data_IF_916203726931
#
_entry.id   IF_916203726931
#
_cell.length_a   1.000
_cell.length_b   1.000
_cell.length_c   1.000
_cell.angle_alpha   90.00
_cell.angle_beta   90.00
_cell.angle_gamma   90.00
#
_symmetry.space_group_name_H-M   'P 1'
#
loop_
_entity.id
_entity.type
_entity.pdbx_description
1 polymer ?
#
# COMPACT_ATOMS: atom_id res chain seq x y z
N UNK A 1 8.18 16.82 18.50
CA UNK A 1 8.85 15.50 17.53
C UNK A 1 9.79 14.77 17.21
N UNK A 2 10.12 13.69 18.08
CA UNK A 2 11.22 12.81 19.04
C UNK A 2 12.63 13.22 17.33
N UNK A 3 13.57 13.41 17.61
CA UNK A 3 14.65 13.59 16.52
C UNK A 3 15.70 13.12 17.43
N UNK A 4 16.10 11.70 15.89
CA UNK A 4 16.95 10.81 16.68
C UNK A 4 17.85 11.03 15.86
N UNK A 5 19.75 10.94 16.83
CA UNK A 5 20.78 11.63 16.74
C UNK A 5 21.76 10.80 17.17
N UNK A 6 22.94 10.33 16.68
CA UNK A 6 23.35 10.81 15.28
C UNK A 6 22.64 10.27 13.91
N UNK A 7 22.99 10.72 13.40
CA UNK A 7 22.66 10.09 11.89
C UNK A 7 23.96 10.59 11.06
N UNK A 8 24.56 9.41 10.05
CA UNK A 8 25.23 9.61 9.39
C UNK A 8 24.87 9.32 7.91
N UNK A 9 25.33 9.53 6.77
CA UNK A 9 25.03 9.51 5.54
C UNK A 9 25.43 8.09 4.34
N UNK A 10 25.31 6.97 5.55
CA UNK A 10 25.46 5.70 5.19
C UNK A 10 24.55 5.34 5.25
N UNK A 11 24.14 4.38 3.62
CA UNK A 11 22.83 3.46 3.72
C UNK A 11 23.63 2.33 4.24
N UNK A 12 22.32 1.46 4.90
CA UNK A 12 22.67 0.26 4.95
C UNK A 12 21.60 -0.68 4.13
N UNK A 13 22.07 -1.02 3.23
CA UNK A 13 21.49 -1.45 1.75
C UNK A 13 20.65 -3.21 2.43
N UNK A 14 19.02 -2.83 2.53
CA UNK A 14 18.90 -4.47 3.00
C UNK A 14 18.99 -5.74 1.99
N UNK A 15 19.50 -6.83 2.20
CA UNK A 15 19.13 -8.07 1.48
C UNK A 15 18.18 -7.73 0.54
N UNK A 16 18.53 -8.75 -0.37
CA UNK A 16 16.98 -9.30 -1.40
C UNK A 16 16.44 -10.31 -0.38
N UNK A 17 15.05 -10.29 -0.59
CA UNK A 17 13.98 -11.06 -0.21
C UNK A 17 13.99 -10.82 1.47
N UNK A 18 14.33 -9.91 1.93
CA UNK A 18 14.51 -9.91 3.93
C UNK A 18 13.00 -9.09 3.65
N UNK A 19 11.83 -9.20 4.91
CA UNK A 19 11.15 -8.68 5.13
C UNK A 19 11.02 -8.17 7.02
N UNK A 20 10.95 -7.03 7.07
CA UNK A 20 11.00 -6.17 8.46
C UNK A 20 9.56 -6.34 8.74
N UNK A 21 9.37 -7.48 10.11
CA UNK A 21 8.15 -7.35 11.03
C UNK A 21 8.18 -6.40 11.90
N UNK A 22 7.15 -6.05 12.45
CA UNK A 22 6.90 -5.33 13.56
C UNK A 22 5.33 -5.11 14.13
N UNK A 23 4.88 -5.38 15.61
CA UNK A 23 3.49 -5.42 16.00
C UNK A 23 3.95 -4.10 17.24
N UNK A 24 2.63 -2.77 17.11
CA UNK A 24 2.64 -2.37 17.83
C UNK A 24 1.30 -2.17 18.90
N UNK A 25 1.32 -1.70 20.02
CA UNK A 25 -0.10 -1.32 20.60
C UNK A 25 -0.86 0.09 19.96
N UNK A 26 -1.69 0.13 20.26
CA UNK A 26 -2.47 1.48 19.77
C UNK A 26 -2.04 3.35 20.44
N UNK A 27 -0.57 2.92 21.21
CA UNK A 27 0.20 4.31 21.52
C UNK A 27 1.57 4.12 20.39
N UNK A 28 0.99 3.11 19.77
CA UNK A 28 2.60 2.68 18.63
C UNK A 28 3.94 2.70 19.53
N UNK A 29 3.62 1.83 20.50
CA UNK A 29 5.13 1.04 21.35
C UNK A 29 5.50 -0.30 21.28
N UNK A 30 6.06 -0.65 20.34
CA UNK A 30 6.46 -1.96 20.01
C UNK A 30 5.99 -2.98 20.76
N UNK A 31 5.16 -4.14 20.18
CA UNK A 31 5.11 -5.15 21.02
C UNK A 31 5.16 -5.95 20.42
N UNK A 32 5.91 -6.43 19.13
CA UNK A 32 6.82 -7.46 18.68
C UNK A 32 7.60 -6.65 17.56
N UNK A 33 8.79 -7.73 17.24
CA UNK A 33 9.97 -7.26 16.22
C UNK A 33 10.31 -8.36 15.50
N UNK A 34 10.89 -9.24 14.59
CA UNK A 34 11.20 -10.42 13.71
C UNK A 34 12.51 -10.10 14.39
N UNK A 35 13.04 -11.19 13.52
CA UNK A 35 14.69 -11.02 14.06
C UNK A 35 15.46 -10.15 13.00
N UNK A 36 14.71 -10.22 11.78
CA UNK A 36 15.42 -9.41 10.40
C UNK A 36 15.30 -8.14 11.05
N UNK A 37 14.11 -7.46 11.72
CA UNK A 37 13.93 -5.78 12.16
C UNK A 37 15.44 -5.47 12.98
N UNK A 38 15.19 -6.51 13.95
CA UNK A 38 16.43 -6.36 14.84
C UNK A 38 17.79 -6.15 14.50
N UNK A 39 18.20 -7.24 12.92
CA UNK A 39 19.00 -7.13 12.48
C UNK A 39 19.76 -5.85 11.45
N UNK A 40 18.56 -5.55 11.08
CA UNK A 40 18.41 -3.94 10.35
C UNK A 40 18.57 -3.03 11.01
N UNK A 41 18.02 -2.86 12.10
CA UNK A 41 17.45 -1.60 12.86
C UNK A 41 19.16 -1.35 13.37
N UNK A 42 19.73 -2.78 14.17
CA UNK A 42 20.72 -2.88 14.57
C UNK A 42 20.38 -2.30 16.45
N UNK A 43 19.55 -2.31 16.97
CA UNK A 43 18.46 -2.74 18.36
C UNK A 43 18.61 -3.49 18.72
N UNK A 44 18.45 -3.89 19.98
CA UNK A 44 18.86 -5.25 20.43
C UNK A 44 16.89 -5.46 20.68
N UNK A 45 16.62 -6.94 20.88
CA UNK A 45 14.97 -7.19 21.09
C UNK A 45 14.51 -6.25 22.31
N UNK A 46 15.18 -6.46 23.46
CA UNK A 46 15.04 -5.36 24.84
C UNK A 46 15.08 -3.94 24.17
N UNK A 47 15.81 -3.68 23.59
CA UNK A 47 16.17 -1.81 23.48
C UNK A 47 14.66 -1.81 22.47
N UNK A 48 13.81 -2.67 21.97
CA UNK A 48 12.93 -2.58 20.73
C UNK A 48 11.62 -2.49 21.20
N UNK A 49 11.34 -3.69 22.20
CA UNK A 49 10.08 -3.92 22.91
C UNK A 49 10.11 -2.79 23.80
N UNK A 50 8.37 -2.45 23.49
CA UNK A 50 8.10 -1.41 24.67
C UNK A 50 8.20 -0.46 24.57
N UNK A 51 9.33 0.47 23.70
CA UNK A 51 9.60 1.63 22.99
C UNK A 51 8.95 2.33 21.60
N UNK A 52 8.49 3.37 21.80
CA UNK A 52 7.62 3.82 20.96
C UNK A 52 8.53 3.47 19.38
N UNK A 53 7.82 3.58 18.26
CA UNK A 53 8.42 2.52 17.06
C UNK A 53 9.11 3.59 16.24
N UNK A 54 8.87 5.16 16.92
CA UNK A 54 9.70 6.42 16.59
C UNK A 54 10.92 5.87 17.12
N UNK A 55 11.34 5.16 17.68
CA UNK A 55 13.29 5.42 17.77
C UNK A 55 14.04 4.67 16.52
N UNK A 56 13.53 4.15 15.19
CA UNK A 56 13.61 4.25 14.30
C UNK A 56 13.35 5.12 13.20
N UNK A 57 13.01 6.00 13.94
CA UNK A 57 12.41 7.31 12.88
C UNK A 57 14.26 7.39 12.67
N UNK A 58 13.88 8.24 11.50
CA UNK A 58 15.13 9.10 10.89
C UNK A 58 14.29 10.77 10.61
N UNK A 59 15.31 11.75 11.01
CA UNK A 59 14.93 13.09 10.76
C UNK A 59 14.40 13.60 9.66
N UNK A 60 14.92 13.55 8.35
CA UNK A 60 15.15 13.15 6.93
C UNK A 60 13.41 13.34 6.44
N UNK A 61 12.97 12.34 7.44
CA UNK A 61 11.49 12.09 6.64
C UNK A 61 10.40 13.52 7.53
N UNK A 62 9.96 13.93 6.34
CA UNK A 62 8.67 15.30 6.81
C UNK A 62 7.53 14.21 7.51
N UNK A 63 7.40 15.67 8.81
CA UNK A 63 6.06 15.26 9.60
C UNK A 63 4.77 14.90 8.90
N UNK A 64 4.40 15.12 7.65
CA UNK A 64 3.31 15.26 6.78
C UNK A 64 3.09 13.71 6.37
N UNK A 65 4.08 12.94 5.84
CA UNK A 65 4.30 11.53 5.64
C UNK A 65 3.45 10.53 7.40
N UNK A 66 3.88 10.91 8.20
CA UNK A 66 3.82 10.48 9.49
C UNK A 66 2.25 10.88 9.68
N UNK A 67 1.45 11.95 9.58
CA UNK A 67 0.28 12.89 9.69
C UNK A 67 -0.55 11.92 8.96
N UNK A 68 -0.12 11.41 7.60
CA UNK A 68 -0.60 10.71 6.69
C UNK A 68 -1.08 9.44 7.17
N UNK A 69 -0.35 8.59 7.69
CA UNK A 69 0.34 7.02 8.29
C UNK A 69 -1.06 7.12 9.26
N UNK A 70 -1.28 8.02 10.19
CA UNK A 70 -1.47 8.17 11.17
C UNK A 70 -3.03 8.34 11.04
N UNK A 71 -3.56 9.40 10.43
CA UNK A 71 -5.26 9.73 9.62
C UNK A 71 -5.39 8.23 9.00
N UNK A 72 -4.70 7.65 8.52
CA UNK A 72 -4.82 6.90 7.43
C UNK A 72 -5.66 5.50 8.19
N UNK A 73 -4.42 5.07 9.08
CA UNK A 73 -4.68 4.08 9.81
C UNK A 73 -5.67 3.64 11.22
N UNK A 74 -5.71 5.20 11.61
CA UNK A 74 -6.94 5.34 12.40
C UNK A 74 -8.31 5.27 11.74
N UNK A 75 -8.73 5.60 10.70
CA UNK A 75 -9.59 5.51 9.62
C UNK A 75 -10.01 3.67 9.45
N UNK A 76 -9.04 2.72 9.50
CA UNK A 76 -9.36 1.47 9.66
C UNK A 76 -8.59 1.40 8.43
N UNK A 77 -7.85 1.88 7.67
CA UNK A 77 -7.24 1.63 6.17
C UNK A 77 -5.76 1.41 6.27
N UNK A 78 -5.08 0.29 5.17
CA UNK A 78 -3.96 0.15 5.23
C UNK A 78 -2.72 1.10 4.79
N UNK A 79 -2.07 2.02 5.01
CA UNK A 79 -1.08 2.88 4.83
C UNK A 79 0.29 2.10 4.34
N UNK A 80 0.54 2.59 2.90
CA UNK A 80 1.61 2.21 2.03
C UNK A 80 2.31 3.29 1.92
N UNK A 81 3.96 3.35 2.03
CA UNK A 81 4.93 4.50 1.28
C UNK A 81 6.16 4.15 1.68
N UNK A 82 7.19 4.82 1.46
CA UNK A 82 8.53 4.54 0.97
C UNK A 82 8.80 5.37 2.43
N UNK A 83 10.04 4.85 3.41
CA UNK A 83 10.26 5.39 4.66
C UNK A 83 11.79 5.64 4.63
N UNK A 84 12.28 6.35 5.41
CA UNK A 84 14.16 6.37 5.49
C UNK A 84 13.44 6.31 6.97
N UNK A 85 14.00 4.78 7.85
CA UNK A 85 14.61 4.77 8.83
C UNK A 85 16.16 4.68 9.38
N UNK A 86 16.19 5.19 10.34
CA UNK A 86 17.78 5.02 11.12
C UNK A 86 17.77 3.85 11.82
N UNK A 87 19.21 3.39 11.85
CA UNK A 87 19.55 2.52 12.54
C UNK A 87 20.45 2.96 14.33
N UNK A 88 20.52 2.20 14.84
CA UNK A 88 21.02 2.77 16.09
C UNK A 88 22.33 3.38 15.98
N UNK A 89 23.92 2.73 15.01
CA UNK A 89 24.74 3.67 15.11
C UNK A 89 24.79 4.93 14.08
N UNK A 90 23.59 5.40 13.46
CA UNK A 90 23.01 6.41 12.70
C UNK A 90 23.03 6.65 11.29
N UNK A 91 23.46 5.15 10.85
CA UNK A 91 23.22 4.88 9.42
C UNK A 91 21.65 5.04 9.37
N UNK A 92 21.54 4.89 7.86
CA UNK A 92 19.63 4.70 7.65
C UNK A 92 19.55 3.90 6.63
N UNK A 93 18.87 3.23 6.90
CA UNK A 93 17.99 2.44 5.35
C UNK A 93 16.19 2.40 4.95
N UNK A 94 16.22 2.52 3.41
CA UNK A 94 14.99 2.65 2.90
C UNK A 94 13.99 1.58 2.73
N UNK A 95 13.10 1.82 3.38
CA UNK A 95 12.04 0.79 3.36
C UNK A 95 10.56 1.41 2.87
N UNK A 96 9.98 0.00 1.63
CA UNK A 96 8.48 0.07 1.21
C UNK A 96 7.70 -0.26 2.48
N UNK A 97 7.17 0.90 3.29
CA UNK A 97 6.72 0.12 4.49
C UNK A 97 5.33 0.15 4.19
N UNK A 98 4.12 -1.17 4.61
CA UNK A 98 2.92 -1.40 4.76
C UNK A 98 2.40 -1.37 6.42
N UNK A 99 1.63 -0.24 6.71
CA UNK A 99 1.06 -0.69 7.36
C UNK A 99 -0.37 -0.64 7.83
N UNK A 100 -0.99 -1.48 8.61
CA UNK A 100 -2.35 -1.59 8.66
C UNK A 100 -2.60 -2.30 9.94
N UNK A 101 -4.07 -1.58 10.21
CA UNK A 101 -4.36 -1.67 11.62
C UNK A 101 -4.52 -3.29 11.97
N UNK A 102 -4.74 -3.57 13.19
CA UNK A 102 -4.98 -5.37 13.50
C UNK A 102 -6.31 -4.73 14.18
N UNK A 103 -7.10 -5.53 13.71
CA UNK A 103 -8.71 -5.63 14.22
C UNK A 103 -8.81 -6.90 14.75
N UNK A 104 -9.43 -6.61 16.15
CA UNK A 104 -10.61 -7.74 16.52
C UNK A 104 -11.87 -6.88 16.87
N UNK A 105 -12.77 -7.84 17.04
CA UNK A 105 -14.24 -7.54 16.97
C UNK A 105 -14.58 -6.50 16.64
N UNK A 106 -13.96 -5.63 15.37
CA UNK A 106 -14.54 -4.69 14.48
C UNK A 106 -13.88 -3.52 15.14
N UNK A 107 -12.94 -3.44 16.07
CA UNK A 107 -12.46 -2.11 16.84
C UNK A 107 -10.44 -2.70 16.89
N UNK A 108 -9.41 -1.54 16.18
CA UNK A 108 -8.50 -1.29 16.41
C UNK A 108 -7.72 -2.01 17.67
N UNK A 109 -7.10 -2.91 17.71
CA UNK A 109 -6.10 -3.59 19.10
C UNK A 109 -5.09 -3.10 18.91
N UNK A 110 -3.92 -2.23 17.38
CA UNK A 110 -2.94 -2.62 17.35
C UNK A 110 -2.33 -2.01 15.97
N UNK A 111 -1.39 -1.88 15.62
CA UNK A 111 -0.99 -1.64 14.28
C UNK A 111 0.35 -2.79 13.97
N UNK A 112 0.35 -3.23 12.58
CA UNK A 112 0.83 -4.14 12.19
C UNK A 112 1.78 -3.45 10.80
N UNK A 113 3.34 -3.56 10.63
CA UNK A 113 3.63 -3.20 9.74
C UNK A 113 4.51 -3.95 9.28
N UNK A 114 5.13 -4.29 8.19
CA UNK A 114 5.55 -4.97 6.98
C UNK A 114 6.38 -4.34 6.42
N UNK A 115 7.74 -4.55 6.25
CA UNK A 115 8.27 -4.01 5.41
C UNK A 115 9.26 -4.53 4.28
N UNK A 116 9.66 -4.25 2.94
CA UNK A 116 10.30 -4.73 2.44
C UNK A 116 11.20 -3.91 1.36
N UNK A 117 12.56 -4.51 1.23
CA UNK A 117 13.23 -3.36 0.44
C UNK A 117 12.74 -3.06 -0.89
N UNK A 118 12.70 -1.16 -1.07
CA UNK A 118 12.82 -0.75 -2.21
C UNK A 118 13.27 -0.72 -3.06
N UNK A 119 13.21 -0.51 -4.44
CA UNK A 119 13.60 -0.37 -5.46
C UNK A 119 14.85 1.16 -5.81
N UNK A 120 16.04 0.76 -6.22
CA UNK A 120 16.41 2.32 -6.44
C UNK A 120 15.78 3.47 -6.81
N UNK A 121 15.08 3.66 -7.97
CA UNK A 121 14.01 4.17 -8.47
C UNK A 121 13.84 4.89 -7.47
N UNK A 122 12.36 3.88 -6.83
CA UNK A 122 11.87 4.40 -5.86
C UNK A 122 12.07 5.33 -4.80
N UNK A 123 13.77 4.85 -4.29
CA UNK A 123 14.27 5.53 -2.93
C UNK A 123 14.79 7.14 -3.65
N UNK A 124 15.24 7.21 -5.09
CA UNK A 124 15.35 8.14 -5.75
C UNK A 124 14.52 9.27 -5.67
N UNK A 125 12.90 8.83 -6.08
CA UNK A 125 12.00 9.90 -6.31
C UNK A 125 11.24 9.84 -4.56
N UNK A 126 11.75 8.97 -4.27
CA UNK A 126 11.27 9.83 -2.42
C UNK A 126 11.97 10.54 -1.71
N UNK A 127 13.39 10.54 -1.74
CA UNK A 127 14.15 11.37 -1.70
C UNK A 127 14.35 13.11 -2.42
N UNK A 128 13.53 13.19 -3.58
CA UNK A 128 13.52 14.25 -4.16
C UNK A 128 12.16 14.80 -3.67
N UNK A 129 11.22 13.79 -3.40
CA UNK A 129 10.04 14.29 -2.85
C UNK A 129 9.86 14.68 -1.78
N UNK A 130 10.87 14.05 -0.61
CA UNK A 130 10.36 14.63 0.72
C UNK A 130 11.45 15.58 1.19
N UNK A 131 12.45 15.87 -0.07
CA UNK A 131 13.51 16.89 -0.05
C UNK A 131 12.23 18.40 0.14
N UNK A 132 11.71 18.52 -1.34
CA UNK A 132 10.67 19.67 -1.77
C UNK A 132 9.50 19.17 -0.53
N UNK A 133 8.94 18.36 0.25
CA UNK A 133 7.96 18.60 1.06
C UNK A 133 8.69 19.26 2.15
N UNK A 134 9.85 19.00 2.40
CA UNK A 134 10.74 20.07 3.55
C UNK A 134 10.91 21.31 3.19
N UNK A 135 10.88 21.70 1.88
CA UNK A 135 11.59 23.14 1.31
C UNK A 135 10.23 23.53 1.50
N UNK A 136 9.26 22.71 0.70
CA UNK A 136 7.73 23.71 0.66
C UNK A 136 7.44 24.21 1.77
N UNK A 137 7.54 22.99 3.23
CA UNK A 137 7.11 23.79 4.34
C UNK A 137 8.01 24.85 5.08
N UNK A 138 8.95 25.33 4.99
CA UNK A 138 9.99 26.18 5.05
C UNK A 138 9.66 27.23 4.31
N UNK A 139 8.89 27.45 3.50
CA UNK A 139 8.97 28.07 2.73
C UNK A 139 7.05 28.51 3.01
N UNK A 140 6.51 28.22 3.56
CA UNK A 140 4.99 28.23 3.59
C UNK A 140 4.23 28.07 2.45
N UNK A 141 4.78 27.45 1.35
CA UNK A 141 4.10 27.09 -0.13
C UNK A 141 3.97 25.61 -0.44
N UNK A 142 2.92 24.97 0.56
CA UNK A 142 2.92 23.51 -0.49
C UNK A 142 1.80 23.06 -1.26
N UNK A 143 2.27 22.52 -2.27
CA UNK A 143 2.22 22.30 -3.56
C UNK A 143 1.74 21.05 -3.44
N UNK A 144 2.45 20.10 -3.35
CA UNK A 144 2.39 18.37 -2.92
C UNK A 144 2.46 17.78 -1.11
N UNK A 145 0.75 17.32 -1.08
CA UNK A 145 0.87 16.36 0.15
C UNK A 145 0.61 15.25 0.18
N UNK A 146 0.97 13.99 1.07
CA UNK A 146 0.68 12.90 0.90
C UNK A 146 -1.02 13.03 1.29
N UNK A 147 -1.69 11.40 0.57
CA UNK A 147 -3.08 11.18 1.07
C UNK A 147 -3.22 9.41 0.75
N UNK A 148 -3.21 8.69 1.80
CA UNK A 148 -3.00 7.79 2.26
C UNK A 148 -1.97 6.73 1.68
N UNK A 149 -0.91 7.26 1.53
CA UNK A 149 0.79 7.19 1.22
C UNK A 149 0.81 8.10 -0.33
N UNK A 150 0.10 8.09 -0.67
CA UNK A 150 -0.18 8.41 -2.37
C UNK A 150 0.24 10.03 -2.69
N UNK A 151 1.64 10.39 -3.18
CA UNK A 151 1.48 11.98 -3.51
C UNK A 151 0.08 12.32 -4.40
N UNK A 152 -0.53 13.55 -3.78
CA UNK A 152 -1.67 14.17 -4.23
C UNK A 152 -1.38 15.72 -4.05
N UNK A 153 -1.57 16.05 -5.71
CA UNK A 153 -1.11 17.76 -5.59
C UNK A 153 -2.41 18.65 -4.52
N UNK A 154 -1.34 19.72 -3.86
CA UNK A 154 -2.33 20.43 -3.88
C UNK A 154 -2.81 21.60 -4.05
N UNK A 155 -3.72 22.42 -3.77
CA UNK A 155 -4.92 23.83 -4.54
C UNK A 155 -5.81 23.48 -5.31
N UNK A 156 -5.75 24.38 -6.24
CA UNK A 156 -6.89 24.06 -7.60
C UNK A 156 -6.37 22.40 -8.62
N UNK A 157 -4.92 22.86 -8.63
CA UNK A 157 -4.64 21.45 -9.60
C UNK A 157 -4.93 20.32 -8.47
N UNK A 158 -5.10 20.10 -7.54
CA UNK A 158 -5.23 18.98 -6.78
C UNK A 158 -7.11 18.89 -7.00
N UNK A 159 -7.56 19.81 -6.66
CA UNK A 159 -9.08 20.07 -6.91
C UNK A 159 -9.39 19.62 -8.42
N UNK A 160 -8.81 19.76 -9.57
CA UNK A 160 -9.26 19.86 -10.77
C UNK A 160 -8.60 17.98 -10.76
N UNK A 161 -7.61 17.49 -10.43
CA UNK A 161 -7.57 16.04 -10.22
C UNK A 161 -8.39 15.34 -9.28
N UNK A 162 -8.87 15.80 -8.56
CA UNK A 162 -10.22 14.57 -7.61
C UNK A 162 -11.45 15.05 -8.32
N UNK A 163 -11.92 15.97 -9.53
CA UNK A 163 -12.59 16.48 -10.17
C UNK A 163 -12.54 15.25 -11.37
N UNK A 164 -11.29 15.02 -11.91
CA UNK A 164 -11.63 14.23 -12.56
C UNK A 164 -10.83 12.51 -12.86
N UNK A 165 -11.18 12.54 -11.37
CA UNK A 165 -11.02 10.68 -11.38
C UNK A 165 -12.17 10.02 -11.18
N UNK A 166 -12.25 9.12 -12.24
CA UNK A 166 -13.57 8.32 -12.87
C UNK A 166 -13.89 7.57 -11.09
N UNK A 167 -14.95 7.70 -10.49
CA UNK A 167 -15.05 6.57 -9.57
C UNK A 167 -16.00 5.91 -10.14
N UNK A 168 -16.28 4.79 -9.81
CA UNK A 168 -17.80 3.74 -10.56
C UNK A 168 -18.65 4.55 -10.89
N UNK A 169 -19.18 5.52 -9.73
CA UNK A 169 -20.74 5.89 -10.13
C UNK A 169 -20.80 7.00 -10.64
N UNK A 170 -19.34 7.88 -11.12
CA UNK A 170 -19.31 9.17 -12.33
C UNK A 170 -19.08 8.15 -13.75
N UNK A 171 -18.38 6.75 -13.88
CA UNK A 171 -18.44 6.84 -15.27
C UNK A 171 -19.67 5.95 -15.33
N UNK A 172 -20.85 4.94 -14.63
CA UNK A 172 -21.57 4.95 -14.86
C UNK A 172 -22.86 5.61 -15.04
N UNK A 173 -23.06 6.93 -14.15
CA UNK A 173 -23.62 8.06 -14.25
C UNK A 173 -23.32 8.97 -16.14
N UNK A 174 -22.00 9.00 -16.22
CA UNK A 174 -21.67 9.71 -17.12
C UNK A 174 -22.13 8.51 -18.71
N UNK A 175 -22.00 7.37 -18.76
CA UNK A 175 -22.48 6.71 -19.52
C UNK A 175 -24.12 6.81 -20.01
N UNK A 176 -24.86 6.05 -18.66
CA UNK A 176 -26.25 6.42 -18.72
C UNK A 176 -26.77 7.73 -19.32
N UNK A 177 -26.34 8.76 -18.76
CA UNK A 177 -26.62 9.90 -19.14
C UNK A 177 -26.37 10.33 -20.77
N UNK A 178 -24.72 9.94 -21.31
CA UNK A 178 -24.61 9.87 -22.52
C UNK A 178 -25.43 8.95 -23.63
N UNK A 179 -26.13 8.12 -23.19
CA UNK A 179 -26.67 6.58 -24.31
C UNK A 179 -28.29 7.49 -23.80
N UNK A 180 -28.92 8.40 -22.65
CA UNK A 180 -29.79 8.64 -22.82
C UNK A 180 -30.18 9.95 -23.56
N UNK A 181 -28.66 10.81 -23.31
CA UNK A 181 -28.82 12.06 -24.62
C UNK A 181 -28.95 11.99 -26.39
N UNK A 182 -27.91 10.65 -26.63
CA UNK A 182 -27.67 10.14 -27.60
C UNK A 182 -29.15 9.39 -28.03
N UNK A 183 -29.94 8.31 -27.21
CA UNK A 183 -31.10 8.54 -27.81
C UNK A 183 -32.62 9.38 -27.66
N UNK A 184 -32.51 10.55 -27.30
CA UNK A 184 -33.39 11.77 -27.53
C UNK A 184 -33.04 12.35 -28.73
N UNK A 185 -31.21 12.71 -29.05
CA UNK A 185 -30.96 12.94 -30.78
C UNK A 185 -31.53 12.24 -31.80
N UNK A 186 -31.27 10.69 -31.82
CA UNK A 186 -31.52 10.07 -32.30
C UNK A 186 -33.30 9.65 -32.83
N UNK A 187 -34.25 10.19 -31.73
CA UNK A 187 -35.80 10.33 -31.56
C UNK A 187 -35.83 11.55 -32.51
N UNK A 188 -35.00 12.61 -32.01
CA UNK A 188 -35.45 13.86 -33.75
C UNK A 188 -34.51 13.99 -34.68
N UNK A 189 -33.73 13.23 -34.53
CA UNK A 189 -33.21 12.84 -36.08
C UNK A 189 -33.74 11.83 -37.24
N UNK A 190 -34.27 10.93 -36.34
CA UNK A 190 -35.51 10.45 -37.05
C UNK A 190 -36.98 10.90 -37.57
N UNK A 191 -37.13 12.13 -36.78
CA UNK A 191 -38.51 12.63 -36.86
C UNK A 191 -38.67 13.75 -37.68
N UNK A 192 -37.58 14.28 -38.15
CA UNK A 192 -37.31 15.26 -39.03
C UNK A 192 -36.37 14.74 -40.28
N UNK A 193 -35.87 13.59 -40.47
CA UNK A 193 -34.91 13.29 -41.59
C UNK A 193 -35.70 11.93 -42.48
N UNK A 194 -36.82 11.09 -41.85
CA UNK A 194 -37.41 10.27 -42.16
C UNK A 194 -36.95 8.80 -41.78
N UNK A 195 -37.10 7.59 -42.68
CA UNK A 195 -36.38 6.18 -42.71
C UNK A 195 -35.34 6.29 -42.60
N UNK A 196 -33.91 6.94 -43.67
CA UNK A 196 -32.51 7.36 -43.73
C UNK A 196 -32.20 7.37 -42.36
N UNK A 197 -33.37 8.81 -41.75
CA UNK A 197 -32.00 9.01 -40.44
C UNK A 197 -32.48 8.62 -39.72
N UNK A 198 -33.65 7.87 -39.23
CA UNK A 198 -33.47 6.78 -38.61
C UNK A 198 -32.70 5.57 -38.69
N UNK A 199 -32.65 5.06 -39.52
CA UNK A 199 -31.36 3.99 -39.75
C UNK A 199 -30.11 4.28 -39.44
N UNK A 200 -29.72 5.67 -39.35
CA UNK A 200 -28.25 6.19 -39.25
C UNK A 200 -28.37 6.33 -37.64
N UNK A 201 -29.47 6.89 -37.28
CA UNK A 201 -29.66 7.63 -35.67
C UNK A 201 -29.48 6.23 -34.67
N UNK A 202 -29.92 5.19 -35.45
CA UNK A 202 -29.86 3.70 -34.80
C UNK A 202 -28.96 3.28 -34.70
N UNK A 203 -28.23 2.72 -35.72
CA UNK A 203 -26.96 2.64 -35.79
C UNK A 203 -25.54 3.48 -35.20
N UNK A 204 -25.27 4.45 -35.06
CA UNK A 204 -24.83 5.60 -33.73
C UNK A 204 -25.29 5.11 -32.42
N UNK A 205 -26.37 4.70 -31.95
CA UNK A 205 -27.03 4.82 -30.77
C UNK A 205 -25.72 3.57 -30.61
N UNK A 206 -26.12 2.08 -31.25
CA UNK A 206 -25.85 0.77 -30.99
C UNK A 206 -24.17 1.04 -31.00
N UNK A 207 -23.35 1.72 -31.68
CA UNK A 207 -22.00 1.89 -31.57
C UNK A 207 -21.56 2.46 -30.33
N UNK A 208 -22.11 3.71 -30.04
CA UNK A 208 -22.39 4.45 -28.73
C UNK A 208 -22.43 3.51 -27.25
N UNK A 209 -23.68 2.29 -27.59
CA UNK A 209 -23.82 1.78 -26.36
C UNK A 209 -22.50 0.48 -26.47
N UNK A 210 -22.27 0.15 -27.35
CA UNK A 210 -21.02 -0.72 -27.40
C UNK A 210 -19.95 -0.20 -26.92
N UNK A 211 -19.30 1.06 -27.04
CA UNK A 211 -18.55 2.12 -26.37
C UNK A 211 -18.62 1.98 -25.04
N UNK A 212 -19.66 2.59 -24.26
CA UNK A 212 -20.05 2.63 -23.22
C UNK A 212 -19.96 0.74 -22.52
N UNK A 213 -20.72 -0.05 -23.07
CA UNK A 213 -20.14 -0.80 -22.56
C UNK A 213 -18.97 -1.56 -22.76
N UNK A 214 -18.32 -1.39 -23.38
CA UNK A 214 -16.53 -1.37 -23.60
C UNK A 214 -15.53 -0.93 -22.22
N UNK A 215 -15.90 0.38 -22.55
CA UNK A 215 -15.53 1.11 -21.17
C UNK A 215 -15.80 0.94 -19.76
N UNK A 216 -17.37 0.60 -19.90
CA UNK A 216 -17.58 -0.18 -18.39
C UNK A 216 -17.11 -1.32 -18.07
N UNK A 217 -17.25 -2.47 -19.20
CA UNK A 217 -16.68 -4.06 -18.97
C UNK A 217 -15.10 -3.33 -18.44
N UNK A 218 -14.16 -2.65 -19.21
CA UNK A 218 -13.01 -2.38 -18.66
C UNK A 218 -12.52 -1.59 -17.14
N UNK A 219 -13.44 -0.78 -16.85
CA UNK A 219 -13.50 -0.18 -15.60
C UNK A 219 -13.60 -1.20 -14.81
N UNK A 220 -14.84 -1.87 -14.77
CA UNK A 220 -15.51 -2.47 -13.61
C UNK A 220 -14.54 -3.73 -13.84
N UNK A 221 -15.64 -4.97 -14.90
CA UNK A 221 -15.59 -5.89 -14.72
C UNK A 221 -14.22 -6.61 -15.28
N UNK A 222 -13.57 -6.03 -15.59
CA UNK A 222 -12.14 -6.66 -15.86
C UNK A 222 -11.03 -6.53 -14.33
N UNK A 223 -11.18 -5.13 -13.98
CA UNK A 223 -10.72 -4.97 -12.09
C UNK A 223 -11.48 -6.33 -11.43
N UNK A 224 -12.49 -6.35 -11.34
CA UNK A 224 -13.23 -7.33 -10.38
C UNK A 224 -12.42 -8.58 -10.83
N UNK A 225 -12.72 -9.09 -11.89
CA UNK A 225 -12.28 -10.20 -12.46
C UNK A 225 -10.26 -10.30 -11.85
N UNK A 226 -9.70 -9.78 -11.72
CA UNK A 226 -8.19 -9.43 -11.48
C UNK A 226 -8.54 -9.96 -10.38
N UNK A 227 -9.18 -8.71 -9.24
CA UNK A 227 -8.97 -9.28 -7.95
C UNK A 227 -9.39 -10.41 -7.73
N UNK A 228 -10.61 -10.94 -8.11
CA UNK A 228 -11.12 -12.32 -7.82
C UNK A 228 -10.25 -13.64 -8.01
N UNK A 229 -9.51 -13.58 -9.31
CA UNK A 229 -8.48 -14.61 -9.70
C UNK A 229 -7.17 -14.60 -8.26
N UNK A 230 -6.54 -13.31 -8.31
CA UNK A 230 -6.16 -12.76 -7.09
C UNK A 230 -6.03 -13.29 -6.14
N UNK A 231 -7.14 -12.86 -5.42
CA UNK A 231 -7.66 -13.60 -4.10
C UNK A 231 -7.95 -15.28 -3.88
N UNK A 232 -8.46 -16.02 -5.19
CA UNK A 232 -8.17 -17.08 -5.18
C UNK A 232 -6.48 -18.14 -5.48
N UNK A 233 -5.96 -17.45 -6.10
CA UNK A 233 -4.67 -17.52 -5.71
C UNK A 233 -3.91 -17.52 -5.08
N UNK A 234 -4.40 -16.59 -3.41
CA UNK A 234 -3.68 -16.44 -2.77
C UNK A 234 -4.38 -17.46 -1.81
N UNK A 235 -5.54 -18.10 -1.87
CA UNK A 235 -6.30 -18.92 -1.07
C UNK A 235 -5.64 -20.54 -1.23
N UNK A 236 -5.28 -20.48 -2.54
CA UNK A 236 -4.47 -21.79 -2.96
C UNK A 236 -3.00 -22.22 -2.27
N UNK A 237 -2.98 -20.72 -1.40
CA UNK A 237 -1.28 -20.81 -1.09
C UNK A 237 -0.02 -20.26 -1.76
N UNK A 238 -0.23 -19.72 -2.85
CA UNK A 238 0.44 -18.60 -4.06
C UNK A 238 0.53 -17.20 -3.90
N UNK A 239 1.30 -17.14 -3.24
CA UNK A 239 1.53 -15.52 -2.63
C UNK A 239 1.88 -14.83 -2.92
N UNK A 240 3.07 -15.44 -4.22
CA UNK A 240 4.04 -14.70 -5.36
C UNK A 240 3.54 -13.68 -5.92
N UNK A 241 2.35 -13.55 -6.20
CA UNK A 241 1.90 -12.29 -7.31
C UNK A 241 1.69 -11.23 -6.82
N UNK A 242 0.90 -10.19 -7.98
CA UNK A 242 0.99 -8.73 -7.40
C UNK A 242 -0.45 -8.55 -8.13
N UNK A 243 -1.02 -7.79 -7.76
CA UNK A 243 -1.92 -6.76 -8.84
C UNK A 243 -1.41 -5.40 -8.99
N UNK A 244 -1.58 -5.09 -10.04
CA UNK A 244 -1.30 -4.17 -11.07
C UNK A 244 -1.96 -3.32 -10.23
N UNK A 245 -2.03 -2.05 -9.99
CA UNK A 245 -2.83 -0.95 -9.95
C UNK A 245 -3.46 -0.19 -11.27
N UNK A 246 -4.88 -0.12 -11.02
CA UNK A 246 -5.63 0.10 -12.19
C UNK A 246 -7.00 0.22 -12.12
N UNK A 247 -8.34 0.89 -13.04
CA UNK A 247 -9.64 0.59 -12.73
C UNK A 247 -9.66 2.11 -11.93
N UNK A 248 -11.00 2.15 -11.84
CA UNK A 248 -11.91 2.91 -10.89
C UNK A 248 -11.35 3.02 -9.72
N UNK A 249 -11.03 4.45 -8.70
CA UNK A 249 -11.02 4.53 -7.41
C UNK A 249 -11.07 3.15 -6.41
N UNK A 250 -12.38 3.13 -6.56
CA UNK A 250 -13.19 1.75 -5.61
C UNK A 250 -12.06 0.37 -5.79
N UNK A 251 -11.83 0.01 -7.23
CA UNK A 251 -11.06 -1.03 -7.85
C UNK A 251 -9.52 -0.87 -7.08
N UNK A 252 -8.88 0.45 -7.47
CA UNK A 252 -7.74 0.71 -7.52
C UNK A 252 -7.25 0.52 -5.77
N UNK A 253 -8.12 0.60 -4.60
CA UNK A 253 -8.72 0.57 -3.10
C UNK A 253 -8.87 -1.28 -2.93
N UNK A 254 -9.57 -1.55 -3.49
CA UNK A 254 -9.76 -3.01 -3.35
C UNK A 254 -8.52 -3.88 -3.79
N UNK A 255 -7.73 -3.77 -4.88
CA UNK A 255 -6.48 -4.30 -5.55
C UNK A 255 -5.44 -3.91 -4.23
N UNK A 256 -5.41 -2.42 -4.02
CA UNK A 256 -4.51 -2.12 -2.77
C UNK A 256 -4.63 -2.88 -1.51
N UNK A 257 -5.93 -3.12 -1.05
CA UNK A 257 -6.08 -4.53 -0.11
C UNK A 257 -5.71 -4.98 -0.25
N UNK A 258 -5.80 -6.36 -1.03
CA UNK A 258 -5.44 -7.37 -1.49
C UNK A 258 -3.90 -7.66 -1.68
N UNK A 259 -3.24 -6.85 -2.20
CA UNK A 259 -1.44 -6.88 -2.05
C UNK A 259 -1.17 -6.68 -0.82
N UNK A 260 -1.73 -5.71 -0.05
CA UNK A 260 -1.53 -5.41 1.74
C UNK A 260 -2.16 -7.25 2.14
N UNK A 261 -2.41 -7.76 2.16
CA UNK A 261 -3.66 -8.89 2.81
C UNK A 261 -2.17 -9.77 2.38
N UNK A 262 -1.70 -9.91 0.73
CA UNK A 262 -0.92 -10.96 0.43
C UNK A 262 0.55 -10.76 1.28
N UNK A 263 1.09 -9.24 1.38
CA UNK A 263 2.27 -9.30 2.13
C UNK A 263 2.60 -9.01 3.60
N UNK A 264 1.03 -9.50 4.56
CA UNK A 264 0.91 -9.36 5.67
C UNK A 264 1.13 -11.50 6.06
N UNK A 265 0.71 -12.16 5.02
CA UNK A 265 0.53 -13.45 4.75
C UNK A 265 2.11 -13.97 4.56
N UNK A 266 2.61 -13.47 3.57
CA UNK A 266 3.67 -13.75 3.13
C UNK A 266 5.07 -13.86 4.49
N UNK A 267 5.12 -12.63 5.22
CA UNK A 267 5.21 -12.14 6.73
C UNK A 267 5.23 -12.88 7.58
N UNK A 268 3.54 -13.19 7.88
CA UNK A 268 3.59 -13.99 9.11
C UNK A 268 4.20 -15.62 8.83
N UNK A 269 3.82 -16.08 7.29
CA UNK A 269 4.44 -17.35 6.59
C UNK A 269 5.74 -17.66 7.03
N UNK A 270 6.74 -16.16 6.41
CA UNK A 270 8.23 -16.94 6.81
C UNK A 270 8.50 -16.22 8.14
N UNK A 271 7.71 -15.82 9.50
CA UNK A 271 8.46 -16.00 10.65
C UNK A 271 7.86 -17.28 11.14
N UNK A 272 6.35 -17.65 10.87
CA UNK A 272 6.15 -18.54 11.34
C UNK A 272 7.35 -20.02 11.13
N UNK A 273 8.15 -19.75 9.39
CA UNK A 273 8.89 -20.78 9.04
C UNK A 273 10.60 -20.73 9.61
N UNK A 274 10.63 -19.78 10.25
CA UNK A 274 11.97 -19.24 10.49
C UNK A 274 11.99 -19.63 12.14
N UNK A 275 10.80 -19.35 13.01
CA UNK A 275 10.75 -20.18 14.32
C UNK A 275 10.45 -21.60 14.19
N UNK A 276 9.97 -22.37 13.04
CA UNK A 276 9.96 -23.70 12.91
C UNK A 276 11.56 -24.23 12.93
N UNK A 277 11.94 -23.84 11.98
CA UNK A 277 13.94 -23.98 11.74
C UNK A 277 14.78 -23.55 12.92
N UNK A 278 14.28 -22.57 13.84
CA UNK A 278 14.77 -22.88 15.15
C UNK A 278 14.40 -23.45 16.48
N UNK A 279 13.43 -24.14 15.88
CA UNK A 279 12.84 -25.34 17.08
C UNK A 279 13.11 -26.76 16.79
N UNK A 280 13.47 -26.99 15.35
CA UNK A 280 14.31 -28.16 14.85
C UNK A 280 15.57 -27.82 15.31
N UNK A 281 16.54 -26.81 14.85
CA UNK A 281 17.75 -26.97 15.44
C UNK A 281 18.00 -27.21 17.36
N UNK A 282 17.12 -26.76 17.35
CA UNK A 282 17.31 -26.71 19.47
C UNK A 282 16.90 -28.43 19.34
N UNK A 283 16.27 -28.78 18.81
CA UNK A 283 15.29 -30.09 19.17
C UNK A 283 16.81 -30.99 18.55
N UNK A 284 17.46 -30.71 17.45
CA UNK A 284 18.10 -31.96 17.37
C UNK A 284 19.67 -31.25 18.55
N UNK A 285 19.92 -30.24 18.67
CA UNK A 285 21.29 -30.19 19.80
C UNK A 285 20.32 -30.88 20.98
N UNK A 286 19.09 -30.91 21.65
CA UNK A 286 18.67 -31.48 23.00
C UNK A 286 19.19 -33.07 22.41
N UNK A 287 18.82 -33.94 21.08
CA UNK A 287 18.95 -35.30 20.97
C UNK A 287 19.86 -35.43 21.28
N UNK A 288 20.81 -34.65 20.43
CA UNK A 288 22.84 -35.17 20.99
C UNK A 288 23.07 -35.06 21.80
N UNK A 289 22.93 -34.07 22.95
CA UNK A 289 23.22 -34.19 23.80
C UNK A 289 22.72 -34.79 24.67
N UNK A 290 21.64 -35.93 24.81
CA UNK A 290 21.26 -36.49 25.27
C UNK A 290 21.82 -38.32 24.67
N UNK A 291 22.38 -37.90 23.76
CA UNK A 291 22.76 -39.46 23.64
C UNK A 291 24.31 -39.58 23.71
N UNK A 292 24.76 -38.20 24.15
CA UNK A 292 26.47 -38.09 24.67
C UNK A 292 26.30 -38.81 26.32
N UNK A 293 25.07 -37.72 26.85
CA UNK A 293 24.89 -38.43 28.22
C UNK A 293 24.74 -40.10 28.49
N UNK A 294 23.88 -40.06 27.24
CA UNK A 294 23.83 -42.00 27.67
C UNK A 294 25.41 -42.83 27.27
N UNK A 295 25.98 -41.86 26.61
CA UNK A 295 27.33 -43.09 25.42
C UNK A 295 27.96 -42.84 27.37
N UNK A 296 28.04 -41.85 28.03
CA UNK A 296 28.79 -42.13 29.24
C UNK A 296 28.55 -42.65 30.56
#
# INVERSE_FOLDING_TARGET
MRVNLPVTQQEFVIPDGVTLVSTTDLSSHITYCNPAFIAVSGYSREELVGQPHNIVRHPDMPPEAFRDMWVTLKSGSPWSALVKNRRKNGDHYWVMANATPIMSNGQPVGYMSVRTKPTREQVQQAEALYARMRQEREHGHVTVALHRGRVVATGWRGALQRATRLTLGRTIGLGCAGLALAGLAAGHASAVMGSVGSLGAGLGLLALAALVGAVLRRQTLAPLEDAIRFANTMAAGDLTGRLQAGGAVEFAELKKALNQLNVNLQAVVADVRHEVEGVQVASHQIASGNQDLSSR
#
